data_IF_131112659814
#
_entry.id   IF_131112659814
#
_cell.length_a   1.000
_cell.length_b   1.000
_cell.length_c   1.000
_cell.angle_alpha   90.00
_cell.angle_beta   90.00
_cell.angle_gamma   90.00
#
_symmetry.space_group_name_H-M   'P 1'
#
loop_
_entity.id
_entity.type
_entity.pdbx_description
1 polymer ?
#
# COMPACT_ATOMS: atom_id res chain seq x y z
N UNK A 1 29.68 0.30 0.26
CA UNK A 1 28.94 0.80 1.77
C UNK A 1 27.60 -0.32 2.03
N UNK A 2 27.60 -0.78 3.22
CA UNK A 2 26.37 -1.85 3.11
C UNK A 2 25.11 -0.91 3.08
N UNK A 3 24.34 -1.18 2.50
CA UNK A 3 22.74 -1.03 2.66
C UNK A 3 21.93 -1.08 3.40
N UNK A 4 21.71 -0.32 4.36
CA UNK A 4 21.12 -0.08 5.37
C UNK A 4 20.03 -0.84 4.80
N UNK A 5 18.96 -1.76 5.55
CA UNK A 5 17.34 -2.35 5.65
C UNK A 5 16.85 -1.33 6.18
N UNK A 6 15.45 -0.81 5.77
CA UNK A 6 14.93 0.03 5.88
C UNK A 6 13.77 -0.38 7.42
N UNK A 7 14.04 0.17 8.43
CA UNK A 7 13.01 -0.28 10.00
C UNK A 7 11.57 -0.58 9.13
N UNK A 8 11.42 -1.49 10.04
CA UNK A 8 10.21 -1.99 9.67
C UNK A 8 9.00 -1.63 11.06
N UNK A 9 8.02 -0.68 11.09
CA UNK A 9 7.11 -0.65 12.14
C UNK A 9 5.54 -0.89 11.80
N UNK A 10 4.93 -1.73 12.82
CA UNK A 10 4.00 -2.70 13.06
C UNK A 10 3.53 -1.87 13.88
N UNK A 11 2.02 -1.17 13.67
CA UNK A 11 1.06 -0.22 14.65
C UNK A 11 -0.38 -0.77 14.53
N UNK A 12 -1.05 -0.68 15.43
CA UNK A 12 -2.99 -0.27 14.87
C UNK A 12 -3.19 1.12 15.08
N UNK A 13 -2.40 1.51 14.76
CA UNK A 13 -2.57 3.33 14.76
C UNK A 13 -2.86 3.65 13.13
N UNK A 14 -4.10 4.55 12.82
CA UNK A 14 -4.91 4.28 11.20
C UNK A 14 -3.78 4.84 10.83
N UNK A 15 -3.91 4.82 9.41
CA UNK A 15 -2.72 5.52 8.27
C UNK A 15 -3.22 6.65 8.15
N UNK A 16 -4.45 7.13 8.38
CA UNK A 16 -4.94 8.71 7.93
C UNK A 16 -3.81 9.60 9.91
N UNK A 17 -3.66 8.92 10.14
CA UNK A 17 -2.80 9.84 11.51
C UNK A 17 -1.05 9.47 11.23
N UNK A 18 -0.87 8.40 10.72
CA UNK A 18 0.49 8.54 10.48
C UNK A 18 1.42 9.66 9.75
N UNK A 19 2.31 9.81 10.55
CA UNK A 19 3.26 10.91 9.98
C UNK A 19 4.63 10.08 9.11
N UNK A 20 3.82 10.17 8.16
CA UNK A 20 4.88 9.94 7.15
C UNK A 20 4.99 10.48 5.68
N UNK A 21 5.76 10.36 4.80
CA UNK A 21 6.20 11.03 3.80
C UNK A 21 4.67 10.36 2.34
N UNK A 22 4.59 9.32 2.29
CA UNK A 22 3.51 8.59 1.73
C UNK A 22 2.81 7.16 2.25
N UNK A 23 1.40 7.19 1.94
CA UNK A 23 0.74 6.82 2.12
C UNK A 23 0.57 5.54 1.21
N UNK A 24 0.27 4.56 1.29
CA UNK A 24 -0.41 3.77 0.24
C UNK A 24 -1.22 2.27 1.11
N UNK A 25 -2.23 2.62 0.06
CA UNK A 25 -3.64 0.88 0.36
C UNK A 25 -3.96 0.48 -0.45
N UNK A 26 -4.28 -1.01 -0.75
CA UNK A 26 -4.81 -1.80 -1.31
C UNK A 26 -6.23 -1.13 -1.70
N UNK A 27 -6.53 -1.40 -3.06
CA UNK A 27 -7.88 -0.91 -3.33
C UNK A 27 -7.97 -1.94 -4.52
N UNK A 28 -10.07 -1.37 -4.94
CA UNK A 28 -10.24 -2.40 -5.70
C UNK A 28 -10.90 -2.19 -7.34
N UNK A 29 -10.77 -2.65 -8.40
CA UNK A 29 -11.06 -2.16 -9.46
C UNK A 29 -12.16 -0.88 -9.70
N UNK A 30 -12.90 -0.49 -8.65
CA UNK A 30 -14.17 -0.20 -8.51
C UNK A 30 -13.81 0.92 -7.40
N UNK A 31 -12.59 1.13 -6.78
CA UNK A 31 -12.29 2.33 -6.18
C UNK A 31 -13.10 2.44 -4.73
N UNK A 32 -13.62 1.15 -4.09
CA UNK A 32 -14.14 1.20 -2.66
C UNK A 32 -14.23 0.62 -1.74
N UNK A 33 -12.66 0.42 -1.76
CA UNK A 33 -12.04 0.08 -0.52
C UNK A 33 -11.46 1.02 0.60
N UNK A 34 -10.72 1.93 -0.45
CA UNK A 34 -10.59 3.29 0.24
C UNK A 34 -11.20 3.92 1.11
N UNK A 35 -11.15 4.71 2.24
CA UNK A 35 -12.20 5.42 3.09
C UNK A 35 -12.44 6.77 2.76
N UNK A 36 -11.31 7.05 2.01
CA UNK A 36 -11.37 8.25 1.51
C UNK A 36 -11.65 7.94 -0.13
N UNK A 37 -12.33 7.30 -0.53
CA UNK A 37 -12.49 7.25 -2.09
C UNK A 37 -13.87 8.29 -2.09
N UNK A 38 -13.36 9.10 -3.58
CA UNK A 38 -14.38 9.90 -3.85
C UNK A 38 -15.86 9.31 -3.97
N UNK A 39 -15.95 8.16 -4.19
CA UNK A 39 -17.09 7.17 -4.99
C UNK A 39 -17.83 6.77 -3.34
N UNK A 40 -17.08 6.72 -2.32
CA UNK A 40 -17.85 6.53 -0.76
C UNK A 40 -18.08 7.99 0.09
N UNK A 41 -17.65 9.59 -1.15
CA UNK A 41 -18.10 10.62 -0.63
C UNK A 41 -19.81 10.86 -0.69
N UNK A 42 -20.31 9.87 -1.62
CA UNK A 42 -21.09 10.06 -2.62
C UNK A 42 -22.94 9.91 -1.56
N UNK A 43 -22.68 10.63 -0.82
CA UNK A 43 -23.80 11.01 0.59
C UNK A 43 -24.06 11.95 0.20
N UNK A 44 -23.50 12.99 -0.89
CA UNK A 44 -23.95 14.40 -1.56
C UNK A 44 -23.83 14.58 -2.89
N UNK A 45 -24.80 15.58 -3.49
CA UNK A 45 -25.40 14.89 -5.10
C UNK A 45 -23.84 15.96 -5.79
N UNK A 46 -22.75 15.05 -6.16
CA UNK A 46 -21.59 15.99 -6.88
C UNK A 46 -21.84 14.81 -8.10
N UNK A 47 -22.99 14.33 -8.93
CA UNK A 47 -23.94 13.90 -10.05
C UNK A 47 -22.64 13.81 -11.10
N UNK A 48 -22.01 15.14 -10.97
CA UNK A 48 -21.07 15.65 -12.49
C UNK A 48 -19.77 14.48 -11.59
N UNK A 49 -19.69 14.61 -10.66
CA UNK A 49 -18.04 14.13 -10.12
C UNK A 49 -18.07 12.26 -10.10
N UNK A 50 -18.96 11.89 -9.93
CA UNK A 50 -19.67 10.82 -10.01
C UNK A 50 -19.63 10.17 -11.48
N UNK A 51 -20.49 10.71 -12.54
CA UNK A 51 -20.42 10.68 -13.71
C UNK A 51 -19.21 10.59 -14.22
N UNK A 52 -18.42 11.33 -14.10
CA UNK A 52 -16.94 11.60 -14.71
C UNK A 52 -15.60 10.53 -14.23
N UNK A 53 -16.24 9.98 -12.82
CA UNK A 53 -15.66 8.67 -11.99
C UNK A 53 -15.90 7.75 -12.88
N UNK A 54 -17.59 7.40 -12.89
CA UNK A 54 -18.00 6.30 -14.12
C UNK A 54 -17.42 6.29 -15.00
N UNK A 55 -17.16 7.09 -15.84
CA UNK A 55 -16.69 7.02 -16.83
C UNK A 55 -14.85 6.07 -17.51
N UNK A 56 -14.37 6.66 -16.47
CA UNK A 56 -13.32 5.46 -15.99
C UNK A 56 -12.68 4.23 -15.38
N UNK A 57 -14.27 4.30 -14.50
CA UNK A 57 -14.26 2.35 -13.88
C UNK A 57 -14.77 1.74 -15.12
N UNK A 58 -14.13 0.52 -15.04
CA UNK A 58 -13.39 0.07 -13.65
C UNK A 58 -12.17 -0.34 -14.10
N UNK A 59 -10.94 0.34 -12.72
CA UNK A 59 -9.66 0.62 -13.49
C UNK A 59 -9.06 -0.71 -13.40
N UNK A 60 -7.58 -1.09 -14.53
CA UNK A 60 -7.21 -1.98 -14.09
C UNK A 60 -6.27 -2.43 -13.38
N UNK A 61 -6.13 -3.58 -13.10
CA UNK A 61 -5.77 -4.45 -11.91
C UNK A 61 -4.02 -4.21 -12.21
N UNK A 62 -3.74 -3.98 -11.08
CA UNK A 62 -2.01 -3.50 -11.23
C UNK A 62 -1.89 -1.87 -11.30
N UNK A 63 -3.18 -1.21 -11.57
CA UNK A 63 -2.57 0.18 -11.69
C UNK A 63 -2.08 0.97 -10.14
N UNK A 64 -1.26 1.94 -10.22
CA UNK A 64 -0.67 2.75 -8.78
C UNK A 64 -1.77 4.11 -9.58
N UNK A 65 -2.56 4.33 -8.42
CA UNK A 65 -2.98 5.78 -8.68
C UNK A 65 -2.54 6.70 -7.31
N UNK A 66 -1.70 7.75 -8.21
CA UNK A 66 -1.68 8.96 -7.08
C UNK A 66 -2.61 10.01 -6.67
N UNK A 67 -2.86 9.95 -5.64
CA UNK A 67 -3.77 10.96 -4.84
C UNK A 67 -3.20 12.19 -3.61
N UNK A 68 -4.00 13.28 -3.74
CA UNK A 68 -3.96 13.90 -2.61
C UNK A 68 -5.69 14.42 -1.76
N UNK A 69 -5.36 13.77 -0.51
CA UNK A 69 -6.75 13.62 0.53
C UNK A 69 -6.19 15.01 1.40
N UNK A 70 -6.90 15.51 1.56
CA UNK A 70 -6.34 16.65 3.28
C UNK A 70 -6.64 16.20 3.83
N UNK A 71 -7.59 15.27 4.57
CA UNK A 71 -7.45 14.37 5.73
C UNK A 71 -6.84 13.51 5.69
N UNK A 72 -5.94 13.42 5.09
CA UNK A 72 -5.09 12.33 5.43
C UNK A 72 -3.13 13.35 5.76
N UNK A 73 -2.49 12.97 6.91
CA UNK A 73 -1.31 13.25 7.62
C UNK A 73 -0.53 13.16 5.92
N UNK A 74 -0.15 12.48 5.45
CA UNK A 74 1.06 11.40 4.45
C UNK A 74 0.46 13.35 3.14
N UNK A 75 1.72 13.35 2.72
CA UNK A 75 1.93 14.85 1.56
C UNK A 75 1.54 13.40 0.34
N UNK A 76 1.42 12.68 0.67
CA UNK A 76 1.23 11.52 -0.81
C UNK A 76 0.35 10.41 -0.68
N UNK A 77 -0.68 10.27 -1.21
CA UNK A 77 -1.59 8.68 -1.79
C UNK A 77 -1.64 8.21 -2.52
N UNK A 78 -1.07 6.89 -2.55
CA UNK A 78 -1.43 5.76 -3.35
C UNK A 78 -2.26 4.39 -3.43
N UNK A 79 -2.84 4.58 -4.11
CA UNK A 79 -4.32 3.61 -4.41
C UNK A 79 -3.55 2.47 -5.03
N UNK A 80 -3.66 1.32 -5.06
CA UNK A 80 -3.17 0.29 -5.47
C UNK A 80 -3.93 -0.43 -5.77
N UNK A 81 -4.49 -0.59 -6.93
CA UNK A 81 -5.60 -2.08 -7.86
C UNK A 81 -5.13 -2.72 -7.64
N UNK A 82 -5.48 -3.90 -6.89
CA UNK A 82 -4.82 -4.70 -6.60
C UNK A 82 -5.91 -6.14 -6.19
N UNK A 83 -7.27 -5.46 -5.98
CA UNK A 83 -8.69 -6.09 -6.07
C UNK A 83 -9.35 -6.37 -7.12
N UNK A 84 -9.94 -7.69 -7.60
CA UNK A 84 -10.98 -7.53 -7.88
C UNK A 84 -12.46 -8.05 -7.07
N UNK A 85 -12.98 -7.17 -6.27
CA UNK A 85 -14.42 -8.22 -5.83
C UNK A 85 -15.40 -8.71 -6.37
N UNK A 86 -15.63 -8.73 -8.06
CA UNK A 86 -16.34 -9.15 -8.64
C UNK A 86 -15.64 -10.73 -9.30
N UNK A 87 -14.68 -11.12 -9.23
CA UNK A 87 -13.68 -12.30 -9.17
C UNK A 87 -14.00 -13.15 -8.27
N UNK A 88 -14.15 -14.43 -8.24
CA UNK A 88 -14.23 -15.57 -7.53
C UNK A 88 -12.80 -15.61 -6.55
N UNK A 89 -11.75 -15.20 -6.98
CA UNK A 89 -10.42 -14.83 -6.43
C UNK A 89 -9.68 -13.76 -6.63
N UNK A 90 -10.37 -12.70 -5.30
CA UNK A 90 -10.37 -10.92 -5.76
C UNK A 90 -8.61 -10.26 -5.88
N UNK A 91 -7.85 -11.40 -5.59
CA UNK A 91 -6.49 -11.18 -6.03
C UNK A 91 -5.62 -12.33 -6.53
N UNK A 92 -4.40 -11.89 -7.17
CA UNK A 92 -3.29 -13.14 -7.46
C UNK A 92 -1.89 -12.37 -6.46
N UNK A 93 -1.40 -13.15 -6.13
CA UNK A 93 -0.13 -12.80 -5.81
C UNK A 93 0.95 -12.35 -6.11
N UNK A 94 0.84 -12.83 -7.96
CA UNK A 94 1.84 -12.24 -8.52
C UNK A 94 1.81 -10.67 -8.85
N UNK A 95 0.16 -10.52 -9.33
CA UNK A 95 -0.31 -9.07 -9.48
C UNK A 95 0.09 -8.18 -8.35
N UNK A 96 0.16 -8.84 -6.64
CA UNK A 96 0.40 -7.64 -5.46
C UNK A 96 1.88 -7.88 -5.56
N UNK A 97 2.67 -8.54 -5.61
CA UNK A 97 4.48 -8.29 -5.76
C UNK A 97 4.49 -7.88 -6.89
N UNK A 98 3.84 -7.50 -8.29
CA UNK A 98 3.86 -6.85 -8.72
C UNK A 98 4.41 -5.32 -8.76
N UNK A 99 2.90 -4.86 -8.36
CA UNK A 99 2.54 -3.71 -8.07
C UNK A 99 3.10 -3.23 -6.93
N UNK A 100 3.48 -3.47 -5.57
CA UNK A 100 4.40 -3.87 -4.53
C UNK A 100 5.62 -3.26 -5.29
N UNK A 101 6.45 -4.23 -6.02
CA UNK A 101 7.67 -3.55 -6.24
C UNK A 101 7.82 -2.30 -7.96
N UNK A 102 7.07 -2.05 -8.34
CA UNK A 102 6.22 -0.84 -9.01
C UNK A 102 6.47 0.63 -7.67
N UNK A 103 5.49 0.15 -6.81
CA UNK A 103 5.31 1.30 -5.94
C UNK A 103 6.72 1.39 -4.99
N UNK A 104 7.43 0.44 -4.77
CA UNK A 104 8.87 0.84 -4.16
C UNK A 104 9.44 1.64 -4.83
N UNK A 105 9.68 1.55 -6.21
CA UNK A 105 10.25 2.39 -6.66
C UNK A 105 9.89 3.80 -7.44
N UNK A 106 8.59 3.81 -7.75
CA UNK A 106 7.80 5.20 -7.45
C UNK A 106 8.07 5.92 -6.94
N UNK A 107 8.44 5.45 -5.35
CA UNK A 107 8.25 5.97 -4.07
C UNK A 107 9.36 6.47 -3.90
N UNK A 108 10.46 5.43 -4.14
CA UNK A 108 12.05 6.15 -4.57
C UNK A 108 12.12 7.27 -5.34
N UNK A 109 12.05 7.13 -6.50
CA UNK A 109 12.22 7.96 -7.74
C UNK A 109 11.76 9.19 -7.31
N UNK A 110 10.56 9.78 -6.47
CA UNK A 110 9.61 10.92 -5.60
C UNK A 110 10.47 11.26 -3.84
N UNK A 111 11.79 10.33 -3.78
CA UNK A 111 12.39 10.57 -2.62
C UNK A 111 11.87 10.36 -1.17
N UNK A 112 10.76 9.87 -1.22
CA UNK A 112 10.21 9.18 -0.30
C UNK A 112 10.97 8.58 0.71
N UNK A 113 11.09 9.18 2.08
CA UNK A 113 11.82 8.26 2.82
C UNK A 113 11.25 7.07 4.10
N UNK A 114 9.97 7.57 4.24
CA UNK A 114 9.09 6.65 5.27
C UNK A 114 7.81 6.69 4.65
N UNK A 115 7.26 5.50 4.23
CA UNK A 115 6.28 4.75 3.67
C UNK A 115 5.36 4.21 4.30
N UNK A 116 3.73 4.31 4.49
CA UNK A 116 3.04 3.96 5.45
C UNK A 116 1.92 3.18 4.49
N UNK A 117 1.71 2.09 5.20
CA UNK A 117 1.06 0.84 3.88
C UNK A 117 0.14 0.58 4.81
N UNK A 118 -1.19 1.37 4.88
CA UNK A 118 -2.79 1.02 5.49
C UNK A 118 -3.18 -0.11 4.84
N UNK A 119 -4.10 -0.54 5.82
CA UNK A 119 -4.92 -2.06 5.37
C UNK A 119 -4.26 -3.06 4.48
N UNK A 120 -3.04 -2.96 4.62
CA UNK A 120 -2.99 -4.72 4.03
C UNK A 120 -2.76 -5.75 4.39
N UNK A 121 -3.57 -5.77 5.80
CA UNK A 121 -4.27 -7.25 5.87
C UNK A 121 -4.70 -7.91 5.14
N UNK A 122 -5.84 -6.77 4.36
CA UNK A 122 -6.38 -7.19 3.38
C UNK A 122 -6.60 -7.86 1.95
N UNK A 123 -5.08 -8.14 2.37
CA UNK A 123 -4.09 -8.84 1.05
C UNK A 123 -3.69 -10.28 2.08
N UNK A 124 -4.45 -10.66 3.06
CA UNK A 124 -4.03 -12.20 3.55
C UNK A 124 -4.20 -13.16 2.05
N UNK A 125 -5.55 -12.65 1.92
CA UNK A 125 -6.14 -14.17 0.94
C UNK A 125 -5.10 -14.64 -0.03
N UNK A 126 -4.69 -13.62 -0.14
CA UNK A 126 -3.66 -13.36 -1.18
C UNK A 126 -2.25 -14.02 -1.31
N UNK A 127 -1.63 -13.21 -0.29
CA UNK A 127 -0.08 -12.95 0.01
C UNK A 127 0.13 -13.49 1.47
N UNK A 128 0.73 -14.20 2.19
CA UNK A 128 0.65 -13.93 3.57
C UNK A 128 1.81 -12.58 3.79
N UNK A 129 1.89 -12.28 4.92
CA UNK A 129 2.25 -10.90 5.74
C UNK A 129 4.10 -11.52 5.46
N UNK A 130 4.48 -12.57 5.73
CA UNK A 130 5.77 -12.92 5.99
C UNK A 130 6.71 -12.72 4.13
N UNK A 131 6.04 -12.91 3.21
CA UNK A 131 5.71 -12.91 1.37
C UNK A 131 5.51 -11.45 0.85
N UNK A 132 5.06 -10.81 1.41
CA UNK A 132 4.44 -9.18 1.41
C UNK A 132 5.94 -8.80 1.61
N UNK A 133 6.55 -8.93 3.19
CA UNK A 133 7.65 -8.13 3.48
C UNK A 133 8.70 -7.90 2.58
N UNK A 134 8.68 -10.06 2.87
CA UNK A 134 10.05 -10.01 1.87
C UNK A 134 9.78 -9.48 0.48
N UNK A 135 9.19 -9.16 -0.04
CA UNK A 135 9.04 -8.55 -1.79
C UNK A 135 8.95 -7.17 -1.18
N UNK A 136 9.19 -6.67 -0.68
CA UNK A 136 8.86 -4.82 -0.28
C UNK A 136 10.74 -4.84 0.32
N UNK A 137 10.97 -5.57 0.99
CA UNK A 137 12.44 -6.08 1.63
C UNK A 137 13.51 -5.98 0.61
N UNK A 138 12.88 -6.74 -0.41
CA UNK A 138 13.95 -7.48 -0.96
C UNK A 138 14.04 -6.41 -2.74
N UNK A 139 12.82 -5.51 -2.98
CA UNK A 139 13.04 -4.49 -4.11
C UNK A 139 13.89 -3.69 -3.09
N UNK A 140 13.10 -2.98 -2.00
CA UNK A 140 14.24 -2.08 -1.71
C UNK A 140 16.01 -2.12 -1.42
N UNK A 141 16.61 -2.89 -1.34
CA UNK A 141 17.68 -4.25 -1.51
C UNK A 141 18.24 -4.13 -2.60
N UNK A 142 17.24 -4.00 -3.77
CA UNK A 142 17.41 -4.48 -5.12
C UNK A 142 18.12 -2.46 -5.56
N UNK A 143 17.10 -1.89 -5.53
CA UNK A 143 17.23 0.00 -5.72
C UNK A 143 18.48 0.39 -4.43
N UNK A 144 18.55 0.21 -3.11
CA UNK A 144 19.72 0.82 -2.46
C UNK A 144 21.24 -0.19 -3.46
N UNK A 145 21.29 -1.32 -3.65
CA UNK A 145 22.03 -1.74 -5.00
C UNK A 145 22.99 -0.82 -6.04
N UNK A 146 21.65 -0.73 -6.64
CA UNK A 146 21.85 -0.05 -7.65
C UNK A 146 22.26 1.87 -7.32
N UNK A 147 22.18 2.19 -6.36
CA UNK A 147 22.54 3.72 -6.01
C UNK A 147 21.28 4.78 -5.70
N UNK A 148 20.04 3.97 -5.74
CA UNK A 148 19.07 4.89 -5.67
C UNK A 148 18.81 4.93 -4.01
N UNK A 149 17.96 6.47 -3.54
CA UNK A 149 18.02 6.47 -2.45
C UNK A 149 16.94 5.24 -1.94
N UNK A 150 17.17 4.49 -1.19
CA UNK A 150 16.29 3.61 -0.48
C UNK A 150 15.49 4.02 0.57
N UNK A 151 14.42 3.39 0.94
CA UNK A 151 13.14 4.00 2.42
C UNK A 151 14.02 3.57 3.41
N UNK A 152 13.84 4.47 4.60
CA UNK A 152 14.54 4.54 5.94
C UNK A 152 13.62 3.63 6.47
N UNK A 153 12.19 3.50 6.38
CA UNK A 153 10.66 3.28 6.62
C UNK A 153 10.34 2.55 6.35
N UNK A 154 9.40 1.57 6.84
CA UNK A 154 8.10 0.96 6.33
C UNK A 154 7.34 0.85 7.34
N UNK A 155 6.39 1.57 7.00
CA UNK A 155 5.36 1.30 8.92
C UNK A 155 3.90 0.92 7.61
N UNK A 156 3.56 -0.14 8.82
CA UNK A 156 1.98 -1.07 8.70
C UNK A 156 1.25 -0.70 9.75
N UNK A 157 -0.07 -0.20 9.06
CA UNK A 157 -0.87 0.22 10.09
C UNK A 157 -1.68 -0.82 9.79
N UNK A 158 -2.37 -1.41 11.04
CA UNK A 158 -3.47 -2.78 10.44
C UNK A 158 -4.42 -2.72 11.73
N UNK A 159 -5.71 -2.78 11.21
CA UNK A 159 -6.68 -2.61 11.91
C UNK A 159 -7.64 -3.47 12.94
N UNK A 160 -6.83 -4.65 12.53
CA UNK A 160 -7.34 -5.48 14.22
C UNK A 160 -6.08 -6.18 14.56
N UNK A 161 -6.22 -6.69 16.09
CA UNK A 161 -5.15 -6.96 16.49
C UNK A 161 -4.28 -8.08 16.34
N UNK A 162 -5.04 -9.12 15.65
CA UNK A 162 -4.73 -10.49 14.85
C UNK A 162 -4.00 -10.38 13.85
N UNK A 163 -4.40 -8.84 12.97
CA UNK A 163 -2.76 -9.07 11.56
C UNK A 163 -1.67 -8.25 12.40
N UNK A 164 -2.13 -7.52 13.76
CA UNK A 164 -0.41 -7.15 14.34
C UNK A 164 0.29 -8.41 14.78
N UNK A 165 -0.74 -9.10 15.35
CA UNK A 165 0.39 -9.94 15.72
C UNK A 165 1.09 -10.88 14.54
N UNK A 166 0.30 -11.21 13.90
CA UNK A 166 0.55 -11.80 12.78
C UNK A 166 1.61 -11.61 11.61
N UNK A 167 1.99 -9.93 11.66
CA UNK A 167 2.35 -9.53 11.24
C UNK A 167 3.90 -9.20 12.09
N UNK A 168 4.01 -9.14 12.99
CA UNK A 168 5.17 -9.04 13.95
C UNK A 168 5.61 -10.84 14.13
N UNK A 169 5.03 -12.03 14.19
CA UNK A 169 5.54 -13.11 13.66
C UNK A 169 6.09 -13.30 12.25
N UNK A 170 5.77 -12.60 11.52
CA UNK A 170 6.24 -12.97 10.21
C UNK A 170 7.41 -11.65 10.34
N UNK A 171 7.20 -10.57 10.76
CA UNK A 171 8.57 -9.91 10.79
C UNK A 171 10.03 -10.73 11.91
N UNK A 172 9.50 -11.23 12.75
CA UNK A 172 10.50 -11.96 13.67
C UNK A 172 11.28 -13.28 13.22
N UNK A 173 10.47 -13.93 11.93
CA UNK A 173 11.08 -15.16 11.40
C UNK A 173 11.63 -14.52 10.35
N UNK A 174 12.06 -13.21 9.78
CA UNK A 174 12.74 -13.00 8.72
C UNK A 174 14.04 -13.44 8.57
N UNK A 175 14.64 -14.10 7.77
CA UNK A 175 16.08 -14.12 7.77
C UNK A 175 16.80 -12.82 7.89
N UNK A 176 18.17 -12.64 8.92
CA UNK A 176 18.86 -11.53 8.95
C UNK A 176 18.15 -11.03 10.06
N UNK A 177 17.37 -10.88 10.57
CA UNK A 177 17.22 -9.76 11.32
C UNK A 177 17.41 -10.36 12.79
#
# INVERSE_FOLDING_TARGET
MAHRQPEIIITDTPGELLQVDALAYPEDTFLVVDPYSPLRAVETPFAAVVAEAEAILPRPVGEIIPACVPEVAAARLFRLVILDLNEPRPCRTRVVETTLRRLIREVADLGVRHLGLDRFELLEPCISAYRLISCLLGETARLGSSGVPALDTLTFALHHPAAVRHYQVALANLPGR
#
